data_IF_966877724881
#
_entry.id   IF_966877724881
#
_cell.length_a   1.000
_cell.length_b   1.000
_cell.length_c   1.000
_cell.angle_alpha   90.00
_cell.angle_beta   90.00
_cell.angle_gamma   90.00
#
_symmetry.space_group_name_H-M   'P 1'
#
loop_
_entity.id
_entity.type
_entity.pdbx_description
1 polymer ?
#
# COMPACT_ATOMS: atom_id res chain seq x y z
N UNK A 1 0.54 38.54 -2.53
CA UNK A 1 1.43 37.43 -2.03
C UNK A 1 1.19 36.40 -0.95
N UNK A 2 0.13 35.74 -1.04
CA UNK A 2 -0.24 35.02 0.19
C UNK A 2 -0.54 33.97 -0.27
N UNK A 3 -0.11 33.02 -1.11
CA UNK A 3 -0.23 31.48 -2.19
C UNK A 3 -0.29 30.35 -1.29
N UNK A 4 0.80 30.54 -0.80
CA UNK A 4 1.89 29.61 -0.48
C UNK A 4 1.16 28.46 0.62
N UNK A 5 0.66 28.89 1.95
CA UNK A 5 -0.04 28.59 3.28
C UNK A 5 -1.01 27.48 2.66
N UNK A 6 -2.09 27.87 1.49
CA UNK A 6 -3.09 26.77 1.30
C UNK A 6 -2.85 25.60 0.86
N UNK A 7 -1.14 25.21 0.57
CA UNK A 7 -0.63 23.89 0.14
C UNK A 7 0.29 23.17 0.91
N UNK A 8 0.39 23.73 2.21
CA UNK A 8 0.97 23.11 3.29
C UNK A 8 3.06 23.41 2.66
N UNK A 9 3.10 24.12 2.34
CA UNK A 9 4.45 24.85 1.55
C UNK A 9 5.10 25.61 2.67
N UNK A 10 6.00 25.20 3.07
CA UNK A 10 6.65 26.08 4.65
C UNK A 10 7.07 27.31 3.88
N UNK A 11 7.32 28.39 4.42
CA UNK A 11 7.94 29.95 3.78
C UNK A 11 8.95 29.95 4.23
N UNK A 12 10.35 28.97 4.23
CA UNK A 12 11.74 28.45 3.91
C UNK A 12 11.94 27.32 4.28
N UNK A 13 13.21 26.76 3.17
CA UNK A 13 13.41 25.20 3.54
C UNK A 13 13.66 25.14 4.87
N UNK A 14 13.39 24.11 5.50
CA UNK A 14 13.80 23.22 6.75
C UNK A 14 14.64 22.85 6.95
N UNK A 15 15.23 22.77 5.92
CA UNK A 15 16.46 22.28 5.73
C UNK A 15 17.91 23.31 6.11
N UNK A 16 17.51 24.28 5.30
CA UNK A 16 19.14 25.53 5.01
C UNK A 16 18.63 26.98 5.41
N UNK A 17 17.22 27.00 5.78
CA UNK A 17 16.21 28.31 5.99
C UNK A 17 16.43 29.03 4.69
N UNK A 18 16.76 28.43 4.03
CA UNK A 18 16.72 29.55 2.40
C UNK A 18 15.13 30.04 1.97
N UNK A 19 14.47 31.12 1.62
CA UNK A 19 12.96 31.09 1.01
C UNK A 19 13.07 30.88 -0.26
N UNK A 20 13.92 30.22 -0.72
CA UNK A 20 14.22 30.15 -2.25
C UNK A 20 13.31 28.75 -2.86
N UNK A 21 12.04 28.59 -2.30
CA UNK A 21 11.31 27.05 -2.41
C UNK A 21 10.28 27.49 -3.69
N UNK A 22 10.91 26.36 -4.75
CA UNK A 22 9.98 26.39 -6.28
C UNK A 22 8.86 25.10 -6.27
N UNK A 23 8.21 25.07 -6.94
CA UNK A 23 7.25 24.19 -7.25
C UNK A 23 8.29 23.42 -8.31
N UNK A 24 8.09 22.10 -8.10
CA UNK A 24 8.55 20.92 -8.74
C UNK A 24 7.13 19.66 -9.15
N UNK A 25 7.04 20.26 -10.65
CA UNK A 25 6.21 19.12 -10.90
C UNK A 25 6.81 17.64 -11.78
N UNK A 26 5.99 16.84 -11.61
CA UNK A 26 5.86 15.27 -12.17
C UNK A 26 4.78 14.70 -12.21
N UNK A 27 4.48 13.64 -13.18
CA UNK A 27 3.77 12.96 -13.44
C UNK A 27 3.49 11.61 -12.31
N UNK A 28 2.09 11.18 -11.69
CA UNK A 28 2.78 9.85 -11.08
C UNK A 28 3.05 8.37 -12.33
N UNK A 29 4.34 7.92 -11.80
CA UNK A 29 4.65 7.19 -12.41
C UNK A 29 4.18 5.87 -12.67
N UNK A 30 3.14 5.68 -11.54
CA UNK A 30 2.21 4.96 -11.09
C UNK A 30 1.04 5.01 -11.62
N UNK A 31 0.21 6.16 -11.87
CA UNK A 31 -0.93 6.49 -12.77
C UNK A 31 -0.74 7.46 -13.87
N UNK A 32 -0.40 6.86 -14.92
CA UNK A 32 -0.46 8.25 -15.73
C UNK A 32 -1.68 8.83 -16.24
N UNK A 33 -1.06 10.20 -16.42
CA UNK A 33 -1.95 11.38 -15.96
C UNK A 33 -2.66 11.48 -14.91
N UNK A 34 -1.78 11.32 -13.69
CA UNK A 34 -1.93 11.84 -12.33
C UNK A 34 -0.79 12.67 -12.19
N UNK A 35 -1.14 13.97 -12.22
CA UNK A 35 0.14 15.10 -11.89
C UNK A 35 0.33 15.53 -10.41
N UNK A 36 1.46 15.25 -10.08
CA UNK A 36 1.90 16.32 -8.63
C UNK A 36 2.54 17.01 -8.66
N UNK A 37 2.51 17.97 -7.07
CA UNK A 37 2.95 18.79 -7.42
C UNK A 37 4.30 18.96 -5.42
N UNK A 38 5.36 19.20 -5.57
CA UNK A 38 6.19 19.61 -4.51
C UNK A 38 6.70 20.28 -4.23
N UNK A 39 7.13 20.99 -3.23
CA UNK A 39 8.04 22.40 -2.72
C UNK A 39 9.65 21.68 -3.31
N UNK A 40 10.60 22.05 -3.58
CA UNK A 40 11.83 22.20 -3.83
C UNK A 40 12.44 23.08 -3.30
N UNK A 41 13.61 23.19 -2.59
CA UNK A 41 14.63 24.29 -2.41
C UNK A 41 15.78 24.17 -3.40
N UNK A 42 15.93 25.72 -3.75
CA UNK A 42 16.93 25.80 -5.03
C UNK A 42 18.06 26.08 -4.38
N UNK A 43 18.33 25.95 -3.29
CA UNK A 43 19.81 26.19 -2.48
C UNK A 43 20.51 25.13 -2.00
N UNK A 44 19.44 23.95 -1.48
CA UNK A 44 20.06 22.50 -0.30
C UNK A 44 18.97 21.53 -1.53
N UNK A 45 18.32 21.85 -2.20
CA UNK A 45 17.67 20.67 -2.94
C UNK A 45 16.51 19.98 -1.96
N UNK A 46 16.36 20.42 -1.14
CA UNK A 46 15.87 19.52 0.10
C UNK A 46 14.16 19.56 -1.03
N UNK A 47 13.50 18.31 -0.58
CA UNK A 47 11.63 18.43 -1.40
C UNK A 47 10.64 18.13 -0.34
N UNK A 48 9.90 19.23 -0.25
CA UNK A 48 8.67 18.48 0.52
C UNK A 48 7.71 17.24 -0.24
N UNK A 49 6.59 17.47 0.23
CA UNK A 49 5.25 16.41 0.29
C UNK A 49 4.96 16.54 -1.18
N UNK A 50 4.52 15.74 -1.70
CA UNK A 50 4.00 15.83 -2.77
C UNK A 50 2.68 15.28 -2.91
N UNK A 51 1.90 16.42 -3.27
CA UNK A 51 0.56 16.82 -3.48
C UNK A 51 0.15 16.55 -4.55
N UNK A 52 -1.21 15.31 -4.90
CA UNK A 52 -1.67 15.02 -6.42
C UNK A 52 -2.37 16.36 -6.91
N UNK A 53 -2.33 16.79 -8.06
CA UNK A 53 -3.31 17.85 -8.79
C UNK A 53 -4.22 16.66 -8.91
N UNK A 54 -5.37 16.43 -7.80
CA UNK A 54 -6.92 15.88 -8.69
C UNK A 54 -7.20 16.60 -9.68
N UNK A 55 -7.32 16.46 -10.91
CA UNK A 55 -8.20 16.66 -12.06
C UNK A 55 -9.99 16.78 -11.65
N UNK A 56 -10.39 17.67 -10.71
CA UNK A 56 -11.77 18.27 -10.35
C UNK A 56 -13.22 17.85 -11.18
N UNK A 57 -12.88 17.10 -12.28
CA UNK A 57 -14.33 16.48 -13.41
C UNK A 57 -14.93 15.86 -12.77
N UNK A 58 -14.43 14.95 -12.09
CA UNK A 58 -15.07 14.15 -11.24
C UNK A 58 -15.86 14.57 -9.87
N UNK A 59 -16.59 15.67 -10.08
CA UNK A 59 -17.60 16.45 -8.97
C UNK A 59 -17.56 15.62 -7.46
N UNK A 60 -16.75 14.93 -6.69
CA UNK A 60 -16.71 14.47 -5.16
C UNK A 60 -16.70 16.51 -4.41
N UNK A 61 -18.08 16.61 -3.93
CA UNK A 61 -18.36 17.35 -3.52
C UNK A 61 -17.16 17.80 -1.83
N UNK A 62 -16.80 18.93 -2.05
CA UNK A 62 -16.18 19.02 -0.58
C UNK A 62 -16.69 19.05 0.53
N UNK A 63 -18.10 19.32 0.14
CA UNK A 63 -18.90 19.47 1.77
C UNK A 63 -19.70 18.69 1.49
N UNK A 64 -20.66 17.63 2.55
CA UNK A 64 -21.34 16.42 2.32
C UNK A 64 -22.71 17.36 3.11
N UNK A 65 -23.52 17.45 2.95
CA UNK A 65 -25.19 17.71 3.84
C UNK A 65 -25.73 16.37 4.34
N UNK A 66 -25.64 16.28 5.57
CA UNK A 66 -26.31 15.79 6.40
C UNK A 66 -27.49 16.13 6.74
N UNK A 67 -29.22 15.74 6.75
CA UNK A 67 -30.10 16.78 7.32
C UNK A 67 -31.48 16.34 6.64
N UNK A 68 -32.63 16.09 7.31
CA UNK A 68 -33.74 16.17 6.37
C UNK A 68 -34.45 17.22 5.39
N UNK A 69 -34.53 16.84 4.38
CA UNK A 69 -34.90 18.05 3.50
C UNK A 69 -36.00 18.52 3.73
N UNK A 70 -35.99 19.14 4.45
CA UNK A 70 -37.23 20.09 4.89
C UNK A 70 -37.42 21.69 4.50
N UNK A 71 -38.24 22.11 4.67
CA UNK A 71 -38.09 23.60 4.39
C UNK A 71 -37.82 24.25 5.10
N UNK A 72 -37.27 23.96 6.35
CA UNK A 72 -36.85 24.73 7.34
C UNK A 72 -35.19 24.94 6.43
N UNK A 73 -34.79 26.11 7.43
CA UNK A 73 -33.72 26.30 6.92
C UNK A 73 -32.67 25.93 8.34
N UNK A 74 -31.63 25.24 7.53
CA UNK A 74 -30.38 24.63 8.83
C UNK A 74 -29.51 26.00 8.92
N UNK A 75 -29.28 26.89 9.97
CA UNK A 75 -28.66 26.70 10.25
C UNK A 75 -27.19 26.32 10.49
N UNK A 76 -26.04 26.14 10.44
CA UNK A 76 -24.79 25.44 10.58
C UNK A 76 -24.18 25.95 11.49
N UNK A 77 -24.60 24.78 13.04
CA UNK A 77 -23.89 25.49 13.80
C UNK A 77 -22.48 25.09 14.68
N UNK A 78 -21.86 24.21 13.88
CA UNK A 78 -20.22 24.17 13.67
C UNK A 78 -19.74 24.99 12.54
N UNK A 79 -18.99 25.85 13.06
CA UNK A 79 -18.27 26.88 11.27
C UNK A 79 -16.71 26.11 11.81
N UNK A 80 -16.72 26.12 10.67
CA UNK A 80 -15.20 25.60 9.77
C UNK A 80 -13.92 25.79 9.85
N UNK A 81 -14.44 27.05 10.03
CA UNK A 81 -13.03 28.26 10.40
C UNK A 81 -14.18 29.22 12.10
N UNK A 82 -12.81 29.85 12.89
CA UNK A 82 -13.64 30.98 13.65
C UNK A 82 -13.26 32.19 13.08
N UNK A 83 -14.26 32.61 12.58
CA UNK A 83 -14.66 34.23 11.80
C UNK A 83 -13.60 35.47 13.13
N UNK A 84 -12.32 35.87 12.62
CA UNK A 84 -12.05 36.79 13.21
C UNK A 84 -12.52 38.32 12.54
N UNK A 85 -12.83 39.44 13.48
CA UNK A 85 -13.49 40.65 13.07
C UNK A 85 -11.81 41.39 12.79
N UNK A 86 -12.02 42.73 12.44
CA UNK A 86 -10.79 43.79 12.16
C UNK A 86 -10.31 44.28 13.98
N UNK A 87 -9.22 43.86 14.18
CA UNK A 87 -8.71 44.29 15.57
C UNK A 87 -8.47 43.04 16.35
N UNK A 88 -8.67 41.66 16.10
CA UNK A 88 -8.51 40.71 16.74
C UNK A 88 -7.18 40.30 16.37
N UNK A 89 -6.32 39.57 17.36
CA UNK A 89 -5.31 39.10 17.22
C UNK A 89 -5.34 37.45 15.64
N UNK A 90 -3.82 38.19 15.34
CA UNK A 90 -3.62 37.34 14.29
C UNK A 90 -4.09 35.86 14.98
N UNK A 91 -4.46 34.91 13.91
CA UNK A 91 -4.85 33.34 14.36
C UNK A 91 -2.87 32.87 14.27
N UNK A 92 -2.72 32.31 15.41
CA UNK A 92 -1.10 31.75 15.40
C UNK A 92 -1.02 30.43 14.34
N UNK A 93 -1.02 30.36 13.22
CA UNK A 93 -0.97 29.24 12.57
C UNK A 93 -0.34 27.68 13.57
N UNK A 94 -1.34 26.71 13.32
CA UNK A 94 -0.74 25.35 14.39
C UNK A 94 0.43 25.24 13.82
N UNK A 95 1.69 25.11 15.21
CA UNK A 95 2.54 25.00 15.71
C UNK A 95 2.93 23.59 15.01
N UNK A 96 2.02 22.89 14.68
CA UNK A 96 2.45 21.13 14.38
C UNK A 96 1.80 20.97 13.13
N UNK A 97 2.27 22.05 11.90
CA UNK A 97 2.31 21.11 10.61
C UNK A 97 3.01 19.97 10.63
N UNK A 98 3.23 18.97 11.08
CA UNK A 98 3.59 17.86 10.36
C UNK A 98 4.74 17.73 9.43
N UNK A 99 5.52 18.38 9.67
CA UNK A 99 6.88 17.97 8.42
C UNK A 99 7.61 16.61 9.00
N UNK A 100 6.38 15.65 9.03
CA UNK A 100 6.75 13.55 9.29
C UNK A 100 7.41 13.06 8.26
N UNK A 101 7.82 11.97 8.46
CA UNK A 101 8.62 12.14 7.09
C UNK A 101 7.28 11.11 6.54
N UNK A 102 7.53 10.42 5.54
CA UNK A 102 5.97 10.50 4.31
C UNK A 102 5.29 9.41 4.90
N UNK A 103 4.19 9.28 4.84
CA UNK A 103 3.20 8.59 5.24
C UNK A 103 3.76 6.95 4.93
N UNK A 104 3.75 5.54 5.78
CA UNK A 104 4.10 4.64 5.11
C UNK A 104 3.20 4.40 3.73
N UNK A 105 3.99 3.58 3.06
CA UNK A 105 3.07 2.57 2.34
C UNK A 105 2.51 1.46 3.06
N UNK A 106 1.21 0.85 2.56
CA UNK A 106 0.67 0.01 3.11
C UNK A 106 0.60 -0.58 2.21
N UNK A 107 0.89 -2.15 2.50
CA UNK A 107 1.15 -3.24 1.47
C UNK A 107 0.41 -4.39 2.11
N UNK A 108 -0.73 -4.84 1.17
CA UNK A 108 -1.18 -6.28 1.29
C UNK A 108 -0.56 -7.48 0.83
N UNK A 109 0.25 -8.13 1.40
CA UNK A 109 0.42 -9.88 1.06
C UNK A 109 -0.51 -10.38 1.20
N UNK A 110 -0.20 -11.59 0.29
CA UNK A 110 -1.38 -12.69 0.12
C UNK A 110 -0.50 -14.10 -0.06
N UNK A 111 0.78 -14.15 -0.36
CA UNK A 111 1.62 -15.15 -0.72
C UNK A 111 2.49 -15.50 0.35
N UNK A 112 3.76 -15.71 -0.56
CA UNK A 112 4.95 -15.88 0.21
C UNK A 112 5.30 -14.97 1.23
N UNK A 113 5.43 -13.38 0.86
CA UNK A 113 5.50 -12.29 1.72
C UNK A 113 4.19 -12.00 3.25
N UNK A 114 3.85 -12.99 3.03
CA UNK A 114 2.90 -13.33 4.71
C UNK A 114 3.85 -13.65 5.58
N UNK A 115 5.10 -13.88 5.50
CA UNK A 115 6.05 -14.41 6.56
C UNK A 115 7.01 -12.84 6.56
N UNK A 116 6.60 -12.47 7.97
CA UNK A 116 7.39 -11.10 8.42
C UNK A 116 9.01 -11.79 7.78
N UNK A 117 9.53 -12.58 8.88
CA UNK A 117 11.03 -13.03 8.33
C UNK A 117 11.62 -12.84 6.49
N UNK A 118 10.55 -13.25 5.68
CA UNK A 118 10.97 -13.44 4.45
C UNK A 118 10.59 -12.17 4.31
N UNK A 119 9.82 -11.10 4.34
CA UNK A 119 9.80 -9.53 4.18
C UNK A 119 10.67 -9.05 4.74
N UNK A 120 11.15 -9.06 5.65
CA UNK A 120 12.11 -8.07 6.35
C UNK A 120 13.82 -8.20 5.44
N UNK A 121 13.94 -9.24 4.84
CA UNK A 121 14.85 -9.71 3.85
C UNK A 121 14.97 -8.74 3.10
N UNK A 122 13.81 -8.09 2.33
CA UNK A 122 14.04 -7.38 1.49
C UNK A 122 14.00 -5.70 1.98
N UNK A 123 13.13 -6.08 2.85
CA UNK A 123 12.00 -4.47 3.15
C UNK A 123 12.08 -4.56 5.13
N UNK A 124 13.25 -4.60 5.56
CA UNK A 124 13.76 -4.19 6.85
C UNK A 124 12.70 -3.32 8.14
N UNK A 125 12.30 -2.55 7.29
CA UNK A 125 11.67 -1.32 7.90
C UNK A 125 10.21 -2.31 8.22
N UNK A 126 9.66 -3.18 7.75
CA UNK A 126 8.41 -3.93 7.61
C UNK A 126 8.01 -4.35 8.87
N UNK A 127 6.63 -3.50 8.79
CA UNK A 127 5.76 -4.12 10.53
C UNK A 127 4.40 -4.75 10.19
N UNK A 128 3.96 -5.13 10.71
CA UNK A 128 2.78 -6.18 10.32
C UNK A 128 1.40 -5.09 10.84
N UNK A 129 0.79 -5.03 10.39
CA UNK A 129 -0.47 -3.55 10.84
C UNK A 129 -1.99 -5.00 11.01
N UNK A 130 -1.70 -6.13 10.92
CA UNK A 130 -3.33 -6.94 10.78
C UNK A 130 -3.17 -7.53 9.94
N UNK A 131 -4.23 -8.70 9.76
CA UNK A 131 -4.97 -9.57 8.49
C UNK A 131 -6.52 -8.39 8.11
N UNK A 132 -6.28 -8.60 6.76
CA UNK A 132 -7.49 -8.20 5.64
C UNK A 132 -7.88 -9.07 4.78
N UNK A 133 -9.49 -8.70 4.18
CA UNK A 133 -9.51 -9.77 3.55
C UNK A 133 -9.69 -8.44 1.97
N UNK A 134 -9.27 -8.60 0.89
CA UNK A 134 -9.61 -8.47 -0.39
C UNK A 134 -10.47 -9.32 -0.74
N UNK A 135 -11.80 -8.49 -0.96
CA UNK A 135 -12.89 -9.09 -1.58
C UNK A 135 -13.17 -8.91 -3.27
N UNK A 136 -14.07 -10.06 -3.87
CA UNK A 136 -13.99 -10.22 -5.59
C UNK A 136 -12.79 -10.61 -6.03
N UNK A 137 -11.64 -11.53 -5.83
CA UNK A 137 -10.34 -11.90 -5.46
C UNK A 137 -10.74 -13.56 -5.00
N UNK A 138 -10.04 -14.15 -5.67
CA UNK A 138 -9.95 -16.08 -5.34
C UNK A 138 -7.81 -16.17 -5.64
N UNK A 139 -7.92 -16.64 -4.30
CA UNK A 139 -6.75 -17.14 -4.42
C UNK A 139 -5.79 -18.49 -5.10
N UNK A 140 -4.73 -18.33 -6.13
CA UNK A 140 -4.20 -18.94 -7.05
C UNK A 140 -2.82 -19.80 -6.73
N UNK A 141 -2.59 -20.61 -7.08
CA UNK A 141 -1.41 -20.74 -7.30
C UNK A 141 -0.56 -20.59 -8.61
N UNK A 142 -0.55 -20.11 -9.77
CA UNK A 142 -1.26 -20.45 -11.57
C UNK A 142 -0.07 -19.31 -11.51
N UNK A 143 0.95 -18.55 -10.74
CA UNK A 143 1.89 -17.15 -11.47
C UNK A 143 3.16 -17.85 -11.57
N UNK A 144 3.51 -17.71 -13.20
CA UNK A 144 4.85 -18.36 -13.62
C UNK A 144 5.58 -17.42 -13.04
N UNK A 145 6.73 -18.52 -12.33
CA UNK A 145 8.33 -17.67 -11.73
C UNK A 145 9.13 -18.09 -12.70
N UNK A 146 10.41 -17.78 -12.54
CA UNK A 146 11.67 -18.08 -13.18
C UNK A 146 12.02 -19.12 -12.93
N UNK A 147 11.68 -19.62 -11.75
CA UNK A 147 11.90 -21.08 -11.63
C UNK A 147 11.00 -22.31 -12.14
N UNK A 148 9.96 -21.85 -13.13
CA UNK A 148 9.00 -22.65 -13.75
C UNK A 148 8.16 -23.25 -12.86
N UNK A 149 8.41 -22.73 -11.02
CA UNK A 149 7.16 -23.02 -10.45
C UNK A 149 5.99 -22.24 -10.19
N UNK A 150 4.29 -22.47 -9.78
CA UNK A 150 3.11 -21.57 -9.53
C UNK A 150 3.28 -20.57 -8.04
N UNK A 151 3.24 -19.54 -7.83
CA UNK A 151 3.27 -18.84 -7.13
C UNK A 151 1.93 -18.03 -6.97
N UNK A 152 1.26 -17.58 -5.79
CA UNK A 152 -0.03 -17.19 -5.62
C UNK A 152 -0.08 -15.95 -6.32
N UNK A 153 -1.50 -16.22 -6.40
CA UNK A 153 -1.82 -14.40 -7.67
C UNK A 153 -3.59 -14.42 -6.60
N UNK A 154 -3.44 -13.15 -6.62
CA UNK A 154 -5.20 -12.88 -6.35
C UNK A 154 -5.74 -12.53 -7.60
N UNK A 155 -6.07 -13.64 -7.72
CA UNK A 155 -6.86 -13.54 -9.42
C UNK A 155 -8.53 -12.81 -9.45
N UNK A 156 -8.62 -11.75 -10.37
CA UNK A 156 -10.15 -11.51 -9.74
C UNK A 156 -10.97 -12.48 -10.81
N UNK A 157 -11.87 -13.29 -9.96
CA UNK A 157 -13.24 -14.09 -10.20
C UNK A 157 -14.34 -13.49 -10.04
N UNK A 158 -14.88 -12.34 -9.82
CA UNK A 158 -15.87 -11.82 -9.33
C UNK A 158 -17.01 -12.55 -8.66
N UNK A 159 -16.62 -13.86 -8.11
CA UNK A 159 -17.54 -14.59 -7.70
C UNK A 159 -18.19 -14.61 -6.28
N UNK A 160 -17.58 -13.17 -5.58
CA UNK A 160 -17.83 -13.45 -4.47
C UNK A 160 -17.15 -13.73 -3.21
N UNK A 161 -15.65 -14.54 -4.18
CA UNK A 161 -14.51 -15.12 -3.18
C UNK A 161 -14.14 -13.69 -2.68
N UNK A 162 -13.19 -14.43 -1.27
CA UNK A 162 -11.97 -12.95 -0.99
C UNK A 162 -10.59 -13.59 -0.83
N UNK A 163 -9.68 -13.32 -0.73
CA UNK A 163 -8.13 -13.31 -0.19
C UNK A 163 -7.83 -12.50 0.56
N UNK A 164 -8.09 -13.41 1.69
CA UNK A 164 -7.44 -13.01 3.28
C UNK A 164 -5.69 -13.33 3.33
N UNK A 165 -5.47 -11.88 3.72
CA UNK A 165 -3.90 -11.89 3.61
C UNK A 165 -3.70 -10.98 5.03
N UNK A 166 -2.09 -10.48 4.93
CA UNK A 166 -1.66 -9.53 5.36
C UNK A 166 -1.14 -8.64 5.07
N UNK A 167 -1.59 -7.58 6.09
CA UNK A 167 -1.06 -5.93 5.73
C UNK A 167 0.19 -5.58 6.83
N UNK A 168 1.21 -4.96 6.12
CA UNK A 168 2.48 -4.05 6.38
C UNK A 168 2.23 -2.95 5.78
N UNK A 169 3.25 -2.30 6.66
CA UNK A 169 3.41 -1.02 6.61
C UNK A 169 4.90 -1.17 6.17
N UNK A 170 5.11 -0.20 5.61
CA UNK A 170 6.76 -0.17 5.07
C UNK A 170 7.13 1.47 4.13
N UNK A 171 8.20 1.39 4.83
CA UNK A 171 9.17 2.69 4.46
C UNK A 171 9.39 2.93 2.58
N UNK A 172 8.46 4.04 2.60
CA UNK A 172 8.33 4.22 1.34
C UNK A 172 9.57 4.71 0.35
N UNK A 173 11.00 4.36 0.89
CA UNK A 173 12.71 4.52 0.57
C UNK A 173 12.73 3.33 -0.14
N UNK A 174 12.10 1.83 0.69
CA UNK A 174 12.37 0.35 0.52
C UNK A 174 11.45 0.01 -0.42
N UNK A 175 10.36 0.91 -1.14
CA UNK A 175 9.53 0.66 -2.31
C UNK A 175 10.40 -0.44 -3.29
N UNK A 176 11.26 0.83 -4.27
CA UNK A 176 11.79 0.36 -4.95
C UNK A 176 12.85 -1.42 -4.96
N UNK A 177 13.06 -1.32 -3.77
CA UNK A 177 13.77 -2.82 -3.31
C UNK A 177 12.66 -3.99 -3.74
N UNK A 178 11.15 -3.63 -3.64
CA UNK A 178 10.21 -4.45 -3.39
C UNK A 178 9.52 -4.45 -4.98
N UNK A 179 9.80 -3.68 -5.11
CA UNK A 179 9.06 -3.92 -6.64
C UNK A 179 10.21 -4.21 -7.75
N UNK A 180 11.20 -4.03 -7.44
CA UNK A 180 12.60 -5.27 -8.09
C UNK A 180 12.54 -6.72 -7.89
N UNK A 181 12.46 -7.01 -6.47
CA UNK A 181 12.60 -7.94 -5.95
C UNK A 181 11.06 -9.42 -6.46
N UNK A 182 10.08 -8.42 -6.82
CA UNK A 182 8.85 -8.97 -6.93
C UNK A 182 8.79 -9.12 -8.94
N UNK A 183 9.48 -8.26 -9.37
CA UNK A 183 9.93 -8.43 -10.76
C UNK A 183 8.86 -7.51 -11.55
N UNK A 184 8.43 -6.52 -11.14
CA UNK A 184 7.87 -5.49 -11.43
C UNK A 184 7.70 -5.51 -13.20
N UNK A 185 6.76 -5.63 -13.99
CA UNK A 185 6.98 -5.83 -15.25
C UNK A 185 7.62 -6.99 -16.18
N UNK A 186 8.10 -8.27 -15.22
CA UNK A 186 8.34 -9.55 -15.63
C UNK A 186 7.64 -10.41 -15.16
N UNK A 187 6.30 -10.24 -14.86
CA UNK A 187 5.26 -11.20 -14.53
C UNK A 187 4.27 -11.04 -12.85
N UNK A 188 4.29 -9.62 -12.45
CA UNK A 188 3.92 -8.74 -11.44
C UNK A 188 3.52 -7.86 -11.79
N UNK A 189 2.28 -6.88 -11.90
CA UNK A 189 2.48 -5.62 -11.68
C UNK A 189 1.30 -4.99 -10.41
N UNK A 190 2.32 -3.75 -10.49
CA UNK A 190 1.91 -2.96 -9.11
C UNK A 190 -0.18 -2.61 -9.26
N UNK A 191 -0.50 -3.05 -8.25
CA UNK A 191 -2.53 -2.77 -8.23
C UNK A 191 -2.01 -1.92 -6.67
N UNK A 192 -3.47 -0.92 -7.25
CA UNK A 192 -4.13 -0.26 -5.64
C UNK A 192 -5.36 -1.20 -5.93
N UNK A 193 -5.13 -1.72 -4.37
CA UNK A 193 -6.78 -2.55 -4.43
C UNK A 193 -7.41 -2.51 -3.09
N UNK A 194 -8.36 -1.80 -3.03
CA UNK A 194 -9.48 -1.91 -1.60
C UNK A 194 -9.50 -3.01 -0.70
N UNK A 195 -9.01 -3.52 0.56
CA UNK A 195 -8.92 -4.62 1.44
C UNK A 195 -10.22 -4.16 2.74
N UNK A 196 -10.58 -4.97 3.56
CA UNK A 196 -11.30 -4.79 4.78
C UNK A 196 -10.41 -5.69 5.82
N UNK A 197 -10.80 -4.76 6.71
CA UNK A 197 -9.89 -5.28 8.30
C UNK A 197 -10.90 -5.98 8.58
N UNK A 198 -10.29 -6.66 9.88
CA UNK A 198 -11.64 -7.13 10.81
C UNK A 198 -12.46 -6.35 11.56
N UNK A 199 -12.41 -4.83 11.53
CA UNK A 199 -13.22 -3.73 11.63
C UNK A 199 -14.04 -3.65 10.70
N UNK A 200 -14.40 -3.97 9.96
CA UNK A 200 -15.25 -3.53 8.17
C UNK A 200 -14.43 -2.50 7.97
N UNK A 201 -13.21 -1.76 8.64
CA UNK A 201 -13.46 -0.32 7.61
C UNK A 201 -12.34 -0.71 5.70
N UNK A 202 -12.48 -0.07 5.56
CA UNK A 202 -11.74 -0.40 3.83
C UNK A 202 -11.18 0.66 3.87
N UNK A 203 -9.84 0.07 2.90
CA UNK A 203 -8.50 0.59 2.93
C UNK A 203 -8.15 0.66 1.42
N UNK A 204 -7.55 1.91 0.58
CA UNK A 204 -6.81 1.34 -0.40
C UNK A 204 -5.56 1.32 -0.50
N UNK A 205 -4.87 -0.01 -0.33
CA UNK A 205 -3.60 -0.29 -0.18
C UNK A 205 -2.83 -0.97 -1.74
N UNK A 206 -1.65 -0.95 -1.31
CA UNK A 206 -0.57 -1.48 -2.60
C UNK A 206 -0.66 -3.20 -2.46
N UNK A 207 -0.76 -3.58 -3.60
CA UNK A 207 -0.50 -5.69 -3.83
C UNK A 207 0.18 -5.67 -5.63
N UNK A 208 0.69 -6.99 -5.32
CA UNK A 208 0.96 -6.86 -6.70
C UNK A 208 -0.20 -8.29 -7.44
N UNK A 209 0.15 -8.12 -8.35
CA UNK A 209 -0.98 -9.15 -8.97
C UNK A 209 -0.60 -9.48 -9.95
N UNK A 210 -0.55 -10.76 -10.55
CA UNK A 210 -0.08 -11.36 -11.75
C UNK A 210 -0.36 -10.87 -13.10
N UNK A 211 0.75 -10.78 -13.78
CA UNK A 211 0.13 -10.22 -15.29
C UNK A 211 -0.65 -11.91 -16.29
N UNK A 212 -1.68 -11.27 -17.19
CA UNK A 212 -1.74 -12.10 -17.85
C UNK A 212 -1.29 -13.32 -18.65
N UNK A 213 0.47 -12.96 -19.07
CA UNK A 213 1.26 -13.49 -20.00
C UNK A 213 1.93 -14.46 -19.18
N UNK A 214 2.11 -14.23 -17.71
CA UNK A 214 2.39 -14.88 -16.61
C UNK A 214 1.41 -15.64 -16.35
N UNK A 215 0.30 -16.28 -16.41
CA UNK A 215 -0.74 -17.25 -15.66
C UNK A 215 -0.42 -18.36 -16.40
N UNK A 216 -0.43 -18.94 -15.59
CA UNK A 216 -0.89 -20.64 -16.23
C UNK A 216 -0.87 -21.71 -15.15
N UNK A 217 -2.50 -21.80 -15.07
CA UNK A 217 -3.61 -23.01 -14.44
C UNK A 217 -2.64 -24.63 -14.36
N UNK A 218 -1.75 -24.58 -15.06
CA UNK A 218 -0.73 -26.26 -14.56
C UNK A 218 -0.12 -26.10 -13.92
N UNK A 219 0.19 -24.67 -13.39
CA UNK A 219 1.47 -24.91 -12.37
C UNK A 219 1.05 -25.42 -10.88
N UNK A 220 2.18 -25.57 -10.92
CA UNK A 220 2.24 -26.35 -8.81
C UNK A 220 3.22 -25.37 -8.14
N UNK A 221 3.07 -24.81 -7.02
CA UNK A 221 3.56 -24.59 -6.22
C UNK A 221 5.17 -25.67 -5.71
N UNK A 222 6.21 -25.07 -5.72
CA UNK A 222 7.13 -26.14 -4.64
C UNK A 222 7.04 -26.11 -3.40
N UNK A 223 7.29 -27.38 -2.87
CA UNK A 223 6.50 -27.87 -1.24
C UNK A 223 7.07 -26.55 -0.07
N UNK A 224 8.74 -26.08 -0.48
CA UNK A 224 8.94 -25.16 -0.02
C UNK A 224 8.55 -24.11 0.31
N UNK A 225 7.55 -23.24 -1.20
CA UNK A 225 7.10 -22.35 -1.30
C UNK A 225 5.65 -22.38 -0.50
N UNK A 226 5.30 -23.04 -0.67
CA UNK A 226 3.91 -23.53 0.25
C UNK A 226 3.75 -23.30 1.60
N UNK A 227 5.60 -23.64 1.88
CA UNK A 227 5.89 -23.70 3.55
C UNK A 227 5.79 -22.14 4.12
N UNK A 228 6.45 -21.52 3.09
CA UNK A 228 5.94 -20.31 3.56
C UNK A 228 4.72 -19.25 3.45
N UNK A 229 4.43 -19.44 2.86
CA UNK A 229 2.34 -18.92 2.56
C UNK A 229 1.58 -19.49 3.83
N UNK A 230 2.35 -20.54 4.47
CA UNK A 230 1.27 -21.66 5.83
C UNK A 230 1.92 -20.90 6.99
N UNK A 231 3.49 -20.53 6.82
CA UNK A 231 3.91 -19.94 8.22
C UNK A 231 3.42 -18.63 8.42
N UNK A 232 3.73 -17.70 6.65
CA UNK A 232 3.28 -16.45 6.88
C UNK A 232 1.62 -16.20 7.46
N UNK A 233 0.73 -17.21 6.77
CA UNK A 233 -0.86 -17.32 7.28
C UNK A 233 -1.12 -17.54 8.78
N UNK A 234 -0.49 -18.81 9.53
CA UNK A 234 -0.13 -18.70 11.16
C UNK A 234 0.32 -17.74 11.60
N UNK A 235 1.28 -17.38 11.33
CA UNK A 235 1.70 -16.53 11.92
C UNK A 235 1.12 -15.13 12.32
N UNK A 236 0.24 -14.59 11.38
CA UNK A 236 -0.34 -13.33 11.69
C UNK A 236 -2.10 -13.67 11.56
N UNK A 237 -2.76 -14.89 12.02
CA UNK A 237 -3.49 -15.84 12.60
C UNK A 237 -4.89 -15.42 11.59
N UNK A 238 -4.46 -15.83 10.13
CA UNK A 238 -5.24 -16.42 9.62
C UNK A 238 -6.22 -16.87 10.02
N UNK A 239 -7.73 -17.19 9.41
CA UNK A 239 -8.41 -18.27 9.99
C UNK A 239 -8.11 -20.03 9.26
N UNK A 240 -7.90 -20.59 10.49
CA UNK A 240 -7.33 -22.05 10.09
C UNK A 240 -8.19 -22.58 9.11
N UNK A 241 -9.39 -22.79 8.95
CA UNK A 241 -10.53 -22.82 7.74
C UNK A 241 -10.27 -22.41 6.51
N UNK A 242 -9.84 -20.88 6.39
CA UNK A 242 -9.33 -20.34 5.15
C UNK A 242 -7.97 -20.84 4.37
N UNK A 243 -7.46 -21.25 5.55
CA UNK A 243 -5.36 -21.88 5.52
C UNK A 243 -5.99 -23.18 4.91
N UNK A 244 -6.56 -24.07 5.56
CA UNK A 244 -6.97 -25.29 5.20
C UNK A 244 -7.39 -25.55 3.88
N UNK A 245 -8.56 -24.87 3.01
CA UNK A 245 -9.10 -25.23 1.76
C UNK A 245 -8.21 -24.01 1.06
N UNK A 246 -7.52 -23.36 0.94
CA UNK A 246 -7.23 -22.22 0.05
C UNK A 246 -5.74 -22.28 0.15
N UNK A 247 -4.45 -23.02 0.73
CA UNK A 247 -3.71 -22.93 0.60
C UNK A 247 -3.20 -24.51 0.96
N UNK A 248 -3.56 -25.11 1.96
CA UNK A 248 -3.01 -26.41 2.44
C UNK A 248 -3.31 -27.57 1.54
N UNK A 249 -4.79 -27.24 0.61
CA UNK A 249 -5.49 -28.28 -0.13
C UNK A 249 -4.95 -28.24 -1.37
N UNK A 250 -3.97 -27.03 -2.09
CA UNK A 250 -3.26 -26.83 -2.78
C UNK A 250 -1.70 -28.24 -2.95
N UNK A 251 -1.73 -28.91 -4.49
CA UNK A 251 -0.85 -29.76 -4.38
C UNK A 251 0.63 -29.01 -4.78
N UNK A 252 1.36 -29.51 -4.08
CA UNK A 252 2.47 -28.91 -4.57
C UNK A 252 3.53 -30.04 -4.91
N UNK A 253 4.53 -29.56 -5.29
CA UNK A 253 5.70 -30.76 -6.02
C UNK A 253 7.01 -30.33 -5.90
N UNK A 254 7.79 -31.19 -5.63
CA UNK A 254 9.21 -30.95 -4.81
C UNK A 254 9.67 -30.30 -6.25
N UNK A 255 10.92 -28.93 -5.75
CA UNK A 255 11.65 -28.62 -6.06
C UNK A 255 12.78 -29.23 -6.92
N UNK A 256 13.21 -29.78 -8.25
CA UNK A 256 14.60 -29.94 -8.69
C UNK A 256 15.74 -30.04 -8.28
N UNK A 257 16.13 -28.64 -7.83
CA UNK A 257 17.10 -28.36 -7.58
C UNK A 257 17.14 -27.98 -5.98
N UNK A 258 17.80 -29.02 -5.17
CA UNK A 258 18.14 -29.48 -3.97
C UNK A 258 18.71 -28.37 -2.98
N UNK A 259 19.88 -27.85 -4.29
CA UNK A 259 20.58 -26.67 -3.50
C UNK A 259 19.60 -25.66 -2.86
N UNK A 260 18.93 -25.24 -4.38
CA UNK A 260 17.79 -24.05 -4.17
C UNK A 260 16.90 -24.57 -2.42
N UNK A 261 16.26 -25.93 -3.00
CA UNK A 261 15.21 -26.31 -1.60
C UNK A 261 16.12 -26.52 -0.83
N UNK A 262 16.91 -26.85 -0.31
CA UNK A 262 17.61 -26.70 0.91
C UNK A 262 18.07 -25.17 1.76
N UNK A 263 17.97 -24.42 1.22
CA UNK A 263 18.14 -22.80 1.57
C UNK A 263 16.93 -22.56 1.85
N UNK A 264 16.05 -22.44 1.46
CA UNK A 264 14.91 -21.79 1.06
C UNK A 264 14.32 -22.43 2.39
N UNK A 265 14.55 -23.84 2.61
CA UNK A 265 14.27 -24.93 4.02
C UNK A 265 14.94 -24.05 5.07
N UNK A 266 16.17 -24.00 5.05
CA UNK A 266 17.23 -23.31 6.08
C UNK A 266 16.55 -22.50 6.58
N UNK A 267 16.02 -21.26 5.74
CA UNK A 267 15.82 -20.26 6.01
C UNK A 267 14.25 -20.08 6.82
N UNK A 268 13.44 -21.31 6.37
CA UNK A 268 11.99 -21.74 7.48
C UNK A 268 12.17 -22.02 8.86
N UNK A 269 13.15 -22.77 8.74
CA UNK A 269 13.67 -23.59 9.77
C UNK A 269 14.13 -22.99 10.88
N UNK A 270 15.18 -21.76 10.48
CA UNK A 270 15.39 -20.97 11.45
C UNK A 270 14.25 -19.54 11.96
N UNK A 271 12.92 -19.87 11.02
CA UNK A 271 11.79 -19.09 11.66
C UNK A 271 10.89 -20.23 12.76
N UNK A 272 11.17 -20.76 13.20
CA UNK A 272 10.44 -21.29 14.53
C UNK A 272 10.96 -21.84 15.19
N UNK A 273 12.30 -20.95 15.89
CA UNK A 273 12.58 -21.02 17.58
C UNK A 273 12.64 -20.02 18.13
#
# INVERSE_FOLDING_TARGET
MAGAQLRGVPEECPNCGSPHLEPQQGENTAEPGVLWERPRCGDCGWTGRPILLLDLEDGQPIITREGEKTHEHGIMTVPLRTIVKPGDLPIEPLKKTETGPPEPVVYFAYGSNMSTARLRKRTPSCKPLGIATLPGYELRFHKRSADKSGKCNAFASGNGNSVIGVLFSLDPTERAKLDEAEGVGSGYEHAMVTVINDKGHRRKVLTYLATPDYIDDSLKPYGWYKDFVLVGGREHGLPPEYIAEYIQSVEAIEDPNRARDQKQRGTLGGLGR
#
